data_IF_723998463355
#
_entry.id   IF_723998463355
#
_cell.length_a   1.000
_cell.length_b   1.000
_cell.length_c   1.000
_cell.angle_alpha   90.00
_cell.angle_beta   90.00
_cell.angle_gamma   90.00
#
_symmetry.space_group_name_H-M   'P 1'
#
loop_
_entity.id
_entity.type
_entity.pdbx_description
1 polymer ?
#
# COMPACT_ATOMS: atom_id res chain seq x y z
N UNK A 1 -20.83 -12.43 13.00
CA UNK A 1 -21.95 -11.22 12.67
C UNK A 1 -22.10 -10.16 11.82
N UNK A 2 -20.82 -10.01 11.20
CA UNK A 2 -20.38 -9.59 9.80
C UNK A 2 -20.80 -9.85 8.74
N UNK A 3 -21.09 -11.27 8.69
CA UNK A 3 -21.03 -11.80 7.63
C UNK A 3 -22.40 -12.03 7.11
N UNK A 4 -23.45 -11.40 7.76
CA UNK A 4 -24.75 -11.51 7.55
C UNK A 4 -25.33 -9.88 6.91
N UNK A 5 -24.22 -9.16 6.95
CA UNK A 5 -24.44 -7.79 6.35
C UNK A 5 -24.40 -7.80 4.85
N UNK A 6 -23.74 -8.93 4.21
CA UNK A 6 -23.40 -8.95 2.77
C UNK A 6 -24.63 -10.42 2.09
N UNK A 7 -25.94 -10.09 2.17
CA UNK A 7 -26.93 -11.27 1.96
C UNK A 7 -27.87 -10.55 0.53
N UNK A 8 -28.53 -11.09 -0.02
CA UNK A 8 -29.52 -11.11 -1.00
C UNK A 8 -29.95 -9.40 -0.62
N UNK A 9 -30.31 -9.06 0.68
CA UNK A 9 -30.93 -7.56 0.91
C UNK A 9 -30.47 -6.70 0.33
N UNK A 10 -28.53 -6.46 1.28
CA UNK A 10 -27.85 -5.87 0.92
C UNK A 10 -27.59 -5.63 -0.75
N UNK A 11 -27.76 -6.78 -1.30
CA UNK A 11 -27.18 -6.94 -2.87
C UNK A 11 -28.56 -5.88 -3.64
N UNK A 12 -29.27 -6.65 -3.32
CA UNK A 12 -30.87 -5.87 -3.95
C UNK A 12 -30.65 -3.97 -3.52
N UNK A 13 -30.69 -3.90 -1.65
CA UNK A 13 -30.06 -2.52 -1.61
C UNK A 13 -29.44 -1.90 -2.60
N UNK A 14 -28.05 -2.01 -3.09
CA UNK A 14 -27.25 -1.59 -3.99
C UNK A 14 -27.53 -1.67 -5.28
N UNK A 15 -28.14 -2.32 -5.54
CA UNK A 15 -29.13 -2.65 -7.01
C UNK A 15 -30.31 -1.30 -7.30
N UNK A 16 -30.88 -0.99 -6.22
CA UNK A 16 -32.16 -0.27 -5.98
C UNK A 16 -31.80 0.90 -5.92
N UNK A 17 -30.48 1.33 -5.21
CA UNK A 17 -29.40 2.57 -5.37
C UNK A 17 -28.84 2.83 -6.45
N UNK A 18 -28.36 1.87 -6.96
CA UNK A 18 -27.54 2.01 -8.33
C UNK A 18 -28.76 2.54 -9.47
N UNK A 19 -29.97 1.89 -9.60
CA UNK A 19 -30.98 2.08 -10.36
C UNK A 19 -31.54 3.87 -10.15
N UNK A 20 -31.89 4.12 -8.60
CA UNK A 20 -32.27 5.09 -8.21
C UNK A 20 -31.27 7.09 -8.42
N UNK A 21 -29.84 6.29 -8.71
CA UNK A 21 -29.09 7.48 -8.87
C UNK A 21 -28.24 6.92 -10.59
N UNK A 22 -29.23 5.81 -11.50
CA UNK A 22 -29.06 6.47 -12.67
C UNK A 22 -27.73 6.03 -13.14
N UNK A 23 -26.72 4.88 -12.54
CA UNK A 23 -25.31 4.43 -12.61
C UNK A 23 -25.21 3.52 -13.79
N UNK A 24 -24.60 3.65 -14.37
CA UNK A 24 -23.51 2.49 -15.73
C UNK A 24 -22.81 1.46 -15.01
N UNK A 25 -22.50 2.11 -14.22
CA UNK A 25 -21.74 0.52 -13.22
C UNK A 25 -21.55 0.89 -11.88
N UNK A 26 -21.10 -0.33 -11.29
CA UNK A 26 -20.80 -0.37 -9.79
C UNK A 26 -19.39 -0.69 -9.71
N UNK A 27 -18.41 -0.39 -9.06
CA UNK A 27 -17.34 -0.84 -7.92
C UNK A 27 -17.61 -1.41 -6.74
N UNK A 28 -16.97 -2.61 -6.69
CA UNK A 28 -16.91 -3.33 -5.22
C UNK A 28 -15.61 -3.57 -4.61
N UNK A 29 -15.24 -2.97 -3.72
CA UNK A 29 -14.23 -2.68 -2.78
C UNK A 29 -14.48 -3.41 -1.37
N UNK A 30 -14.66 -4.48 -1.38
CA UNK A 30 -14.98 -5.15 -0.05
C UNK A 30 -14.64 -6.66 0.04
N UNK A 31 -13.65 -7.10 1.27
CA UNK A 31 -13.49 -8.37 1.54
C UNK A 31 -14.98 -9.23 1.92
N UNK A 32 -15.97 -8.64 2.16
CA UNK A 32 -17.01 -9.37 2.21
C UNK A 32 -18.14 -9.79 1.05
N UNK A 33 -17.61 -8.94 -0.07
CA UNK A 33 -18.32 -8.94 -1.44
C UNK A 33 -17.79 -10.88 -1.87
N UNK A 34 -19.03 -11.77 -1.46
CA UNK A 34 -18.72 -13.22 -2.02
C UNK A 34 -18.81 -13.29 -3.49
N UNK A 35 -18.92 -14.02 -4.20
CA UNK A 35 -19.34 -14.31 -5.68
C UNK A 35 -20.77 -14.55 -6.14
N UNK A 36 -21.75 -15.04 -5.04
CA UNK A 36 -23.00 -14.61 -5.17
C UNK A 36 -23.70 -13.30 -5.24
N UNK A 37 -23.25 -12.44 -4.21
CA UNK A 37 -22.94 -10.78 -3.92
C UNK A 37 -22.94 -10.17 -5.27
N UNK A 38 -21.66 -10.62 -5.88
CA UNK A 38 -21.28 -10.35 -6.67
C UNK A 38 -21.96 -10.47 -8.28
N UNK A 39 -22.55 -11.60 -8.14
CA UNK A 39 -23.34 -12.35 -9.29
C UNK A 39 -24.62 -11.23 -8.59
N UNK A 40 -25.47 -11.08 -7.77
CA UNK A 40 -26.87 -10.52 -7.62
C UNK A 40 -26.60 -9.45 -8.41
N UNK A 41 -25.64 -8.64 -8.23
CA UNK A 41 -25.51 -6.77 -8.87
C UNK A 41 -25.03 -7.10 -9.98
N UNK A 42 -24.53 -7.94 -10.41
CA UNK A 42 -23.45 -7.90 -12.19
C UNK A 42 -25.19 -8.53 -13.16
N UNK A 43 -25.91 -9.17 -12.66
CA UNK A 43 -26.66 -9.94 -13.75
C UNK A 43 -27.92 -8.59 -14.30
N UNK A 44 -27.81 -7.12 -14.41
CA UNK A 44 -28.59 -6.04 -14.66
C UNK A 44 -28.34 -5.03 -15.28
N UNK A 45 -27.45 -5.42 -16.35
CA UNK A 45 -27.52 -4.26 -17.58
C UNK A 45 -26.21 -2.83 -17.32
N UNK A 46 -25.66 -3.21 -16.21
CA UNK A 46 -24.87 -2.28 -14.98
C UNK A 46 -23.18 -3.06 -15.08
N UNK A 47 -22.38 -2.38 -15.47
CA UNK A 47 -20.87 -2.88 -15.64
C UNK A 47 -20.28 -3.35 -14.25
N UNK A 48 -19.76 -4.19 -13.93
CA UNK A 48 -19.55 -4.90 -12.44
C UNK A 48 -18.41 -4.36 -12.66
N UNK A 49 -17.26 -4.02 -11.71
CA UNK A 49 -15.50 -4.20 -11.08
C UNK A 49 -15.00 -4.76 -10.30
N UNK A 50 -14.87 -5.90 -9.62
CA UNK A 50 -14.76 -6.17 -8.45
C UNK A 50 -13.02 -5.63 -8.29
N UNK A 51 -12.67 -5.14 -7.00
CA UNK A 51 -11.27 -5.09 -6.46
C UNK A 51 -10.89 -6.13 -5.60
N UNK A 52 -9.80 -6.85 -5.91
CA UNK A 52 -9.75 -7.62 -4.83
C UNK A 52 -8.18 -8.09 -4.81
N UNK A 53 -7.90 -8.42 -3.72
CA UNK A 53 -5.87 -8.55 -3.46
C UNK A 53 -6.00 -10.14 -2.53
N UNK A 54 -7.12 -11.12 -2.76
CA UNK A 54 -7.09 -12.07 -2.48
C UNK A 54 -7.19 -13.15 -3.05
N UNK A 55 -7.84 -12.83 -4.07
CA UNK A 55 -8.73 -14.24 -5.33
C UNK A 55 -9.04 -15.26 -4.30
N UNK A 56 -9.92 -14.83 -3.59
CA UNK A 56 -10.40 -15.88 -2.50
C UNK A 56 -11.40 -16.89 -3.30
N UNK A 57 -12.35 -16.22 -4.39
CA UNK A 57 -13.04 -16.49 -4.77
C UNK A 57 -13.64 -16.48 -6.44
N UNK A 58 -14.83 -16.82 -7.03
CA UNK A 58 -14.93 -16.71 -8.12
C UNK A 58 -15.93 -15.48 -8.82
N UNK A 59 -15.10 -14.13 -9.74
CA UNK A 59 -15.43 -13.31 -10.20
C UNK A 59 -16.94 -12.74 -10.83
N UNK A 60 -18.03 -13.47 -10.90
CA UNK A 60 -18.89 -13.18 -11.96
C UNK A 60 -19.32 -11.56 -12.19
N UNK A 61 -18.40 -10.61 -12.83
CA UNK A 61 -18.39 -9.48 -13.12
C UNK A 61 -17.48 -9.17 -14.51
N UNK A 62 -17.71 -8.27 -14.72
CA UNK A 62 -17.34 -7.35 -16.14
C UNK A 62 -15.61 -7.71 -16.11
N UNK A 63 -14.99 -7.17 -15.05
CA UNK A 63 -14.01 -6.74 -14.35
C UNK A 63 -13.27 -6.91 -13.12
N UNK A 64 -11.87 -7.57 -12.95
CA UNK A 64 -11.38 -7.65 -11.58
C UNK A 64 -10.21 -7.19 -11.67
N UNK A 65 -10.07 -6.48 -10.62
CA UNK A 65 -8.70 -5.22 -10.65
C UNK A 65 -7.90 -6.06 -8.93
N UNK A 66 -6.36 -6.06 -9.79
CA UNK A 66 -5.76 -6.44 -8.52
C UNK A 66 -4.07 -5.53 -9.15
N UNK A 67 -4.16 -4.99 -8.04
CA UNK A 67 -2.33 -4.34 -8.57
C UNK A 67 -1.70 -4.67 -8.01
N UNK A 68 -1.53 -6.39 -7.10
CA UNK A 68 -0.01 -6.40 -6.16
C UNK A 68 0.59 -7.07 -7.21
N UNK A 69 1.96 -7.07 -7.10
CA UNK A 69 3.24 -7.94 -7.75
C UNK A 69 2.46 -9.17 -7.93
N UNK A 70 2.02 -10.08 -7.28
CA UNK A 70 1.89 -11.28 -7.16
C UNK A 70 0.54 -11.53 -7.63
N UNK A 71 -0.34 -10.66 -8.10
CA UNK A 71 -1.84 -10.74 -8.77
C UNK A 71 -1.70 -12.20 -9.61
N UNK A 72 -0.83 -12.04 -10.46
CA UNK A 72 -1.14 -13.11 -11.75
C UNK A 72 -0.53 -14.61 -11.01
N UNK A 73 -0.35 -14.45 -10.12
CA UNK A 73 0.10 -15.91 -9.45
C UNK A 73 -1.35 -16.17 -8.27
N UNK A 74 -2.11 -15.53 -8.41
CA UNK A 74 -3.24 -15.67 -7.52
C UNK A 74 -4.63 -15.95 -8.14
N UNK A 75 -4.76 -15.72 -9.27
CA UNK A 75 -6.12 -16.11 -10.12
C UNK A 75 -5.74 -17.20 -11.34
N UNK A 76 -6.68 -17.98 -11.07
CA UNK A 76 -7.02 -18.89 -12.02
C UNK A 76 -7.69 -18.68 -13.28
N UNK A 77 -6.86 -17.96 -14.21
CA UNK A 77 -8.12 -17.45 -15.37
C UNK A 77 -8.62 -18.32 -16.51
N UNK A 78 -8.33 -19.83 -16.45
CA UNK A 78 -8.94 -20.68 -17.16
C UNK A 78 -10.63 -21.39 -16.70
N UNK A 79 -10.78 -20.74 -15.56
CA UNK A 79 -12.48 -20.52 -15.26
C UNK A 79 -12.90 -18.99 -15.59
N UNK A 80 -12.48 -18.02 -15.99
CA UNK A 80 -13.02 -16.21 -15.99
C UNK A 80 -13.77 -16.17 -16.65
N UNK A 81 -13.70 -16.82 -17.80
CA UNK A 81 -15.14 -16.63 -18.84
C UNK A 81 -14.85 -15.55 -19.68
N UNK A 82 -16.00 -15.01 -19.76
CA UNK A 82 -15.93 -13.36 -20.36
C UNK A 82 -14.73 -12.01 -19.41
N UNK A 83 -14.92 -12.50 -18.00
CA UNK A 83 -14.55 -11.62 -16.89
C UNK A 83 -13.03 -10.69 -17.57
N UNK A 84 -12.83 -9.68 -17.67
CA UNK A 84 -11.33 -9.16 -17.91
C UNK A 84 -10.51 -8.94 -16.37
N UNK A 85 -9.39 -9.39 -16.85
CA UNK A 85 -8.59 -9.36 -15.11
C UNK A 85 -7.50 -8.30 -15.66
N UNK A 86 -7.58 -7.04 -14.74
CA UNK A 86 -6.49 -6.12 -14.79
C UNK A 86 -5.31 -6.56 -13.54
N UNK A 87 -4.71 -6.98 -13.58
CA UNK A 87 -3.76 -7.73 -12.80
C UNK A 87 -2.31 -7.43 -12.86
N UNK A 88 -1.51 -6.53 -11.76
CA UNK A 88 -0.26 -6.51 -11.54
C UNK A 88 0.01 -4.87 -11.54
N UNK A 89 1.35 -4.34 -11.32
CA UNK A 89 1.56 -2.76 -10.71
C UNK A 89 1.20 -2.08 -11.62
N UNK A 90 0.97 -2.42 -12.99
CA UNK A 90 0.25 -1.06 -13.39
C UNK A 90 -1.35 -0.75 -13.42
N UNK A 91 -1.58 -1.26 -12.62
CA UNK A 91 -3.38 -1.68 -11.74
C UNK A 91 -3.65 -0.95 -10.88
N UNK A 92 -2.39 -0.55 -10.19
CA UNK A 92 -2.36 -0.39 -8.86
C UNK A 92 -2.79 0.72 -8.30
N UNK A 93 -3.71 1.43 -7.85
CA UNK A 93 -4.67 2.38 -7.39
C UNK A 93 -3.90 3.51 -6.07
N UNK A 94 -3.51 4.13 -6.63
CA UNK A 94 -2.96 5.24 -5.73
C UNK A 94 -3.39 6.52 -5.90
N UNK A 95 -3.18 7.32 -4.70
CA UNK A 95 -4.19 8.24 -4.94
C UNK A 95 -3.88 9.78 -6.16
N UNK A 96 -4.35 10.45 -6.04
CA UNK A 96 -4.35 11.17 -7.37
C UNK A 96 -2.94 12.36 -7.16
N UNK A 97 -2.32 12.38 -5.88
CA UNK A 97 -1.63 13.17 -6.28
C UNK A 97 -0.07 12.43 -6.32
N UNK A 98 -0.27 10.83 -6.42
CA UNK A 98 1.12 10.33 -7.01
C UNK A 98 0.43 10.09 -8.33
N UNK A 99 -0.04 10.43 -9.31
CA UNK A 99 -0.41 10.83 -10.51
C UNK A 99 0.32 11.32 -11.71
N UNK A 100 1.06 11.98 -11.03
CA UNK A 100 2.30 13.22 -11.52
C UNK A 100 3.92 12.08 -11.46
N UNK A 101 4.47 12.15 -12.51
CA UNK A 101 5.78 11.87 -11.92
C UNK A 101 6.63 12.59 -11.09
N UNK A 102 7.03 12.14 -10.16
CA UNK A 102 8.01 12.72 -8.87
C UNK A 102 8.86 12.92 -9.31
N UNK A 103 9.58 13.85 -8.51
CA UNK A 103 10.53 15.11 -8.78
C UNK A 103 11.46 14.40 -7.86
N UNK A 104 11.46 13.39 -7.36
CA UNK A 104 12.07 12.31 -6.48
C UNK A 104 14.05 12.35 -6.54
N UNK A 105 14.63 13.08 -6.02
CA UNK A 105 15.85 13.10 -5.70
C UNK A 105 16.99 12.67 -4.67
N UNK A 106 17.25 10.96 -4.81
CA UNK A 106 18.23 10.53 -4.26
C UNK A 106 19.64 11.80 -3.68
N UNK A 107 19.68 11.72 -2.29
CA UNK A 107 20.78 12.59 -1.69
C UNK A 107 21.92 11.38 -1.46
N UNK A 108 23.25 12.28 -1.72
CA UNK A 108 24.50 11.03 -1.07
C UNK A 108 24.34 10.92 0.43
N UNK A 109 23.97 12.03 1.09
CA UNK A 109 23.74 11.67 2.57
C UNK A 109 22.40 12.03 2.85
N UNK A 110 21.72 11.12 4.07
CA UNK A 110 20.49 11.17 4.52
C UNK A 110 20.81 12.29 5.93
N UNK A 111 19.30 12.92 5.78
CA UNK A 111 18.92 14.45 6.61
C UNK A 111 17.75 13.60 6.76
N UNK A 112 16.81 12.77 6.37
CA UNK A 112 15.66 12.96 6.68
C UNK A 112 15.34 11.49 6.95
N UNK A 113 14.41 11.03 7.88
CA UNK A 113 14.11 9.78 8.10
C UNK A 113 12.68 9.67 8.00
N UNK A 114 11.79 8.91 7.46
CA UNK A 114 10.63 8.81 7.56
C UNK A 114 10.07 7.29 8.41
N UNK A 115 8.70 7.97 9.20
CA UNK A 115 8.64 6.03 9.94
C UNK A 115 7.31 6.34 9.36
N UNK A 116 7.16 4.97 9.24
CA UNK A 116 5.24 5.33 8.82
C UNK A 116 4.90 3.80 8.89
N UNK A 117 4.11 2.97 9.93
CA UNK A 117 3.85 2.02 9.67
C UNK A 117 2.56 1.38 9.17
N UNK A 118 2.11 2.29 8.55
CA UNK A 118 0.20 1.87 8.08
C UNK A 118 -0.34 2.61 9.17
N UNK A 119 -1.89 2.05 9.09
CA UNK A 119 -3.10 2.39 9.75
C UNK A 119 -2.86 2.09 11.12
N UNK A 120 -2.42 1.09 11.71
CA UNK A 120 -2.57 0.61 12.82
C UNK A 120 -1.73 0.06 13.92
N UNK A 121 -0.13 0.15 13.34
CA UNK A 121 0.85 -0.45 13.84
C UNK A 121 0.59 -1.42 14.86
N UNK A 122 0.10 -3.10 14.24
CA UNK A 122 -0.16 -3.99 15.00
C UNK A 122 0.75 -4.73 16.15
N UNK A 123 2.07 -4.55 15.89
CA UNK A 123 3.10 -4.89 16.84
C UNK A 123 3.52 -3.43 17.80
N UNK A 124 3.13 -2.73 17.98
CA UNK A 124 3.50 -1.49 18.66
C UNK A 124 4.66 -0.76 18.35
N UNK A 125 5.37 -1.28 16.83
CA UNK A 125 6.84 -0.49 16.73
C UNK A 125 7.36 0.51 17.15
N UNK A 126 6.25 1.65 16.28
CA UNK A 126 6.92 2.92 16.57
C UNK A 126 7.61 3.58 17.23
N UNK A 127 7.23 3.27 18.61
CA UNK A 127 8.47 3.74 19.95
C UNK A 127 9.98 3.32 20.02
N UNK A 128 9.55 1.78 19.65
CA UNK A 128 10.73 1.07 19.66
C UNK A 128 11.63 1.34 18.30
N UNK A 129 11.02 2.03 17.42
CA UNK A 129 12.12 2.25 16.03
C UNK A 129 12.31 3.23 15.92
N UNK A 130 11.78 4.28 16.46
CA UNK A 130 12.07 5.94 17.26
C UNK A 130 13.46 5.79 18.21
N UNK A 131 13.46 4.66 19.10
CA UNK A 131 14.34 4.35 20.15
C UNK A 131 15.84 3.82 19.37
N UNK A 132 15.91 3.04 18.67
CA UNK A 132 16.68 2.07 17.56
C UNK A 132 17.33 3.50 16.63
N UNK A 133 16.43 4.42 16.48
CA UNK A 133 16.85 5.07 15.67
C UNK A 133 17.91 6.38 16.19
N UNK A 134 17.47 6.77 17.04
CA UNK A 134 18.56 7.77 18.23
C UNK A 134 19.68 6.84 18.70
N UNK A 135 19.93 5.45 18.93
CA UNK A 135 21.23 4.80 19.27
C UNK A 135 22.30 5.18 18.05
N UNK A 136 21.44 5.29 16.75
CA UNK A 136 22.28 5.14 15.93
C UNK A 136 22.87 6.70 15.50
N UNK A 137 24.31 6.62 15.60
CA UNK A 137 25.72 7.57 15.18
C UNK A 137 25.87 8.81 14.12
N UNK A 138 24.51 8.91 13.71
CA UNK A 138 24.42 9.99 12.82
C UNK A 138 23.25 11.07 12.75
N UNK A 139 23.37 11.78 12.63
CA UNK A 139 22.53 12.87 12.45
C UNK A 139 21.34 13.05 11.32
N UNK A 140 20.06 13.33 11.71
CA UNK A 140 19.21 13.17 11.13
C UNK A 140 17.51 13.56 11.67
N UNK A 141 17.29 13.90 11.00
CA UNK A 141 15.46 14.53 11.29
C UNK A 141 14.50 13.25 11.24
N UNK A 142 13.44 12.78 12.05
CA UNK A 142 12.84 11.77 11.71
C UNK A 142 11.48 12.43 11.77
N UNK A 143 10.87 11.77 11.23
CA UNK A 143 9.06 12.79 10.49
C UNK A 143 8.55 11.29 11.02
N UNK A 144 7.90 11.09 12.22
CA UNK A 144 7.07 10.00 12.68
C UNK A 144 5.71 10.22 12.08
N UNK A 145 5.05 9.14 11.44
CA UNK A 145 3.60 9.46 11.35
C UNK A 145 3.05 8.16 11.99
N UNK A 146 2.06 8.16 12.74
CA UNK A 146 0.66 7.33 13.74
C UNK A 146 -0.11 7.31 12.48
N UNK A 147 -0.87 6.20 12.54
CA UNK A 147 -1.88 5.68 11.55
C UNK A 147 -3.23 5.96 12.60
N UNK A 148 -3.94 6.28 11.72
CA UNK A 148 -5.45 6.62 12.44
C UNK A 148 -6.22 5.57 13.25
N UNK A 149 -6.07 4.42 13.05
CA UNK A 149 -6.00 3.52 14.15
C UNK A 149 -4.73 2.67 15.20
N UNK A 150 -3.45 3.65 15.05
CA UNK A 150 -2.64 3.30 16.33
C UNK A 150 -2.99 3.76 17.64
N UNK A 151 -2.26 2.93 18.72
CA UNK A 151 -2.61 3.51 19.98
C UNK A 151 -1.21 3.63 20.60
N UNK A 152 -0.37 4.30 20.06
CA UNK A 152 1.24 4.47 20.47
C UNK A 152 1.36 6.03 20.52
N UNK A 153 0.62 6.65 20.89
CA UNK A 153 1.17 8.24 20.65
C UNK A 153 1.35 8.19 22.21
N UNK A 154 0.79 8.13 23.03
CA UNK A 154 1.92 8.45 24.78
C UNK A 154 3.42 7.55 24.62
N UNK A 155 3.59 6.56 24.02
CA UNK A 155 4.72 5.83 24.05
C UNK A 155 5.48 6.57 23.61
N UNK A 156 4.88 6.75 22.19
CA UNK A 156 6.35 8.02 21.10
C UNK A 156 6.59 9.11 21.60
N UNK A 157 5.65 9.79 22.61
CA UNK A 157 5.58 11.52 23.03
C UNK A 157 6.99 10.96 23.95
N UNK A 158 6.88 10.24 24.60
CA UNK A 158 8.01 9.61 26.25
C UNK A 158 9.03 9.73 25.54
N UNK A 159 9.47 9.01 23.83
CA UNK A 159 10.41 8.71 22.92
C UNK A 159 11.06 9.78 22.89
N UNK A 160 9.88 10.68 22.15
CA UNK A 160 10.33 12.23 22.07
C UNK A 160 11.21 12.79 22.96
N UNK A 161 10.16 12.87 23.68
CA UNK A 161 10.86 13.64 24.72
C UNK A 161 12.57 13.45 25.90
N UNK A 162 13.34 12.38 24.84
CA UNK A 162 14.40 11.97 25.65
C UNK A 162 15.19 11.78 24.60
N UNK A 163 14.70 12.21 23.27
CA UNK A 163 15.51 11.98 22.06
C UNK A 163 16.71 12.85 22.00
N UNK A 164 17.60 12.33 21.56
CA UNK A 164 18.71 13.26 21.12
C UNK A 164 18.24 13.96 19.43
N UNK A 165 17.61 13.35 18.86
CA UNK A 165 17.31 13.97 17.46
C UNK A 165 16.00 14.72 17.49
N UNK A 166 15.55 15.48 16.80
CA UNK A 166 14.43 16.17 16.08
C UNK A 166 13.33 15.68 15.39
N UNK A 167 12.67 14.89 15.73
CA UNK A 167 11.40 13.97 15.81
C UNK A 167 9.97 14.83 15.52
N UNK A 168 9.48 15.01 14.43
CA UNK A 168 8.63 15.26 14.22
C UNK A 168 6.98 14.65 14.14
N UNK A 169 6.13 15.02 14.53
CA UNK A 169 4.81 13.89 14.98
C UNK A 169 3.72 14.06 14.38
N UNK A 170 2.94 13.30 13.32
CA UNK A 170 2.26 13.53 12.48
C UNK A 170 1.06 12.49 12.95
N UNK A 171 -0.88 12.90 12.65
CA UNK A 171 -1.26 11.87 13.14
C UNK A 171 -2.11 12.20 11.56
N UNK A 172 -1.98 11.10 10.91
CA UNK A 172 -2.79 10.73 9.51
C UNK A 172 -3.26 11.60 8.41
N UNK A 173 -1.80 12.32 8.03
CA UNK A 173 -1.24 14.10 7.88
C UNK A 173 -2.36 13.83 6.17
N UNK A 174 -2.43 15.05 5.42
CA UNK A 174 -2.90 14.89 4.38
C UNK A 174 -1.71 15.55 3.41
N UNK A 175 -0.17 15.65 3.93
CA UNK A 175 0.78 16.02 3.25
C UNK A 175 1.50 15.00 3.43
N UNK A 176 1.26 13.76 3.24
CA UNK A 176 1.47 12.37 3.50
C UNK A 176 2.95 12.15 1.93
N UNK A 177 2.50 12.63 0.87
CA UNK A 177 3.28 12.53 -0.34
C UNK A 177 4.15 14.02 -0.19
N UNK A 178 4.14 14.94 0.44
CA UNK A 178 5.46 16.02 0.95
C UNK A 178 6.05 15.29 1.89
N UNK A 179 6.25 14.84 2.83
CA UNK A 179 7.04 14.33 3.36
C UNK A 179 7.81 12.89 3.39
N UNK A 180 6.82 12.02 2.26
CA UNK A 180 7.69 10.74 1.30
C UNK A 180 8.97 11.66 0.46
N UNK A 181 8.45 13.06 -0.62
CA UNK A 181 9.12 13.73 -1.18
C UNK A 181 10.59 14.66 -0.55
N UNK A 182 10.68 14.21 1.17
CA UNK A 182 11.35 15.38 1.73
C UNK A 182 11.89 14.83 2.07
N UNK A 183 11.89 13.10 2.25
CA UNK A 183 12.74 11.83 2.83
C UNK A 183 13.72 11.68 2.01
N UNK A 184 14.81 11.26 2.88
CA UNK A 184 15.67 10.32 2.03
C UNK A 184 16.10 9.16 2.53
N UNK A 185 15.65 8.49 3.64
CA UNK A 185 14.91 6.79 3.66
C UNK A 185 13.64 6.73 4.52
N UNK A 186 13.35 5.95 4.31
CA UNK A 186 12.04 5.50 4.71
C UNK A 186 11.93 4.19 5.61
N UNK A 187 11.11 3.87 6.91
CA UNK A 187 10.84 2.52 7.26
C UNK A 187 9.19 2.82 7.66
N UNK A 188 9.15 1.75 6.94
CA UNK A 188 7.35 1.70 6.08
C UNK A 188 7.03 -0.16 6.41
N UNK A 189 5.79 -0.20 7.22
CA UNK A 189 4.92 -1.11 7.14
C UNK A 189 4.42 -2.02 5.13
N UNK A 190 4.41 -3.17 4.86
CA UNK A 190 4.29 -3.83 3.53
C UNK A 190 2.85 -3.24 2.90
N UNK A 191 2.01 -2.26 3.29
CA UNK A 191 0.78 -2.02 2.97
C UNK A 191 0.88 -1.32 2.14
N UNK A 192 0.08 -0.25 1.64
CA UNK A 192 -0.26 0.66 0.43
C UNK A 192 0.81 1.30 0.42
N UNK A 193 0.94 2.15 1.40
CA UNK A 193 2.13 3.15 1.44
C UNK A 193 3.16 2.61 1.48
N UNK A 194 3.97 1.47 1.28
CA UNK A 194 4.96 1.09 0.27
C UNK A 194 4.96 1.53 -0.85
N UNK A 195 4.12 1.20 -1.35
CA UNK A 195 3.74 1.32 -2.72
C UNK A 195 3.80 2.84 -3.08
N UNK A 196 3.38 3.52 -2.62
CA UNK A 196 3.27 5.11 -2.39
C UNK A 196 4.70 5.39 -2.33
N UNK A 197 5.41 5.21 -1.37
CA UNK A 197 6.88 5.17 -1.68
C UNK A 197 7.63 4.66 -2.26
N UNK A 198 7.45 3.61 -3.24
CA UNK A 198 7.94 3.49 -4.16
C UNK A 198 7.79 3.79 -5.38
N UNK A 199 6.33 4.57 -5.32
CA UNK A 199 6.20 5.35 -6.77
C UNK A 199 6.88 6.74 -6.76
N UNK A 200 7.00 7.76 -5.49
CA UNK A 200 7.71 8.70 -5.19
C UNK A 200 8.96 8.40 -5.47
N UNK A 201 10.11 7.05 -5.49
CA UNK A 201 11.10 6.62 -5.49
C UNK A 201 12.14 7.20 -4.28
N UNK A 202 11.14 6.96 -3.07
CA UNK A 202 11.73 6.95 -1.59
C UNK A 202 12.71 5.60 -1.11
N UNK A 203 13.69 6.10 -1.10
CA UNK A 203 14.19 4.04 -0.82
C UNK A 203 13.84 4.08 1.10
N UNK A 204 13.34 2.73 0.66
CA UNK A 204 12.74 2.05 1.78
C UNK A 204 12.89 0.33 2.48
N UNK A 205 12.95 0.40 3.85
CA UNK A 205 13.54 -0.44 4.59
C UNK A 205 11.76 -0.81 4.67
N UNK A 206 11.41 -2.35 4.52
CA UNK A 206 9.84 -2.56 4.78
C UNK A 206 10.10 -3.82 5.69
N UNK A 207 8.34 -3.55 6.51
CA UNK A 207 8.53 -4.51 7.66
C UNK A 207 7.17 -5.50 7.44
N UNK A 208 7.43 -6.79 7.65
CA UNK A 208 6.04 -6.83 7.46
C UNK A 208 5.53 -7.14 8.76
N UNK A 209 4.22 -6.42 8.58
CA UNK A 209 3.02 -6.73 9.48
C UNK A 209 1.66 -7.86 9.69
N UNK A 210 2.05 -8.22 8.30
CA UNK A 210 0.98 -9.00 8.00
C UNK A 210 1.24 -10.11 7.02
N UNK A 211 0.55 -10.95 7.21
CA UNK A 211 1.01 -12.92 5.82
C UNK A 211 0.89 -12.74 4.89
N UNK A 212 -0.19 -11.75 4.53
CA UNK A 212 -0.57 -11.16 3.27
C UNK A 212 0.32 -10.37 2.34
N UNK A 213 1.49 -9.52 3.13
CA UNK A 213 2.66 -8.90 2.46
C UNK A 213 3.58 -10.29 2.11
N UNK A 214 4.00 -11.15 2.75
CA UNK A 214 5.00 -11.63 2.92
C UNK A 214 5.19 -11.81 1.60
N UNK A 215 4.92 -12.31 0.24
CA UNK A 215 5.06 -12.68 -0.96
C UNK A 215 5.17 -11.21 -1.74
N UNK A 216 4.42 -10.18 -1.52
CA UNK A 216 4.75 -9.05 -2.38
C UNK A 216 6.13 -8.62 -2.26
N UNK A 217 5.98 -8.44 -0.44
CA UNK A 217 7.53 -8.31 -0.15
C UNK A 217 8.90 -9.00 -0.89
N UNK A 218 8.85 -10.06 -0.85
CA UNK A 218 9.92 -11.03 -1.28
C UNK A 218 9.84 -10.81 -3.06
N UNK A 219 8.71 -10.39 -3.65
CA UNK A 219 8.79 -9.70 -4.90
C UNK A 219 9.59 -8.77 -5.18
N UNK A 220 9.44 -7.42 -4.43
CA UNK A 220 10.36 -6.46 -4.48
C UNK A 220 11.41 -6.27 -4.06
N UNK A 221 12.07 -7.52 -2.75
CA UNK A 221 13.08 -7.64 -2.83
C UNK A 221 13.83 -8.30 -4.14
N UNK A 222 13.19 -9.43 -4.76
CA UNK A 222 13.76 -9.81 -5.93
C UNK A 222 14.29 -8.78 -7.17
N UNK A 223 13.05 -7.68 -7.38
CA UNK A 223 12.95 -6.93 -8.61
C UNK A 223 14.83 -5.95 -8.04
N UNK A 224 14.49 -5.73 -6.82
CA UNK A 224 15.97 -4.84 -6.01
C UNK A 224 15.37 -3.12 -5.66
N UNK A 225 14.02 -3.41 -5.66
CA UNK A 225 13.26 -2.20 -5.43
C UNK A 225 13.05 -2.32 -3.74
N UNK A 226 13.55 -3.05 -2.87
CA UNK A 226 14.04 -3.02 -1.24
C UNK A 226 15.05 -3.85 -1.46
N UNK A 227 16.18 -3.65 -0.23
CA UNK A 227 16.89 -4.24 -0.24
C UNK A 227 16.61 -5.67 1.11
N UNK A 228 15.65 -5.29 1.88
CA UNK A 228 15.27 -6.70 2.69
C UNK A 228 14.14 -6.50 3.78
N UNK A 229 14.00 -7.62 4.36
CA UNK A 229 12.34 -7.50 4.66
C UNK A 229 13.06 -7.84 6.15
N UNK A 230 11.78 -7.02 6.80
CA UNK A 230 12.12 -7.32 8.93
C UNK A 230 10.58 -7.58 8.62
N UNK A 231 10.75 -9.04 9.38
CA UNK A 231 9.78 -9.55 10.22
C UNK A 231 9.29 -9.01 11.60
N UNK A 232 8.12 -8.21 11.73
CA UNK A 232 7.66 -7.60 12.29
C UNK A 232 7.16 -8.22 13.85
N UNK A 233 6.67 -9.49 13.65
CA UNK A 233 6.34 -10.95 14.71
C UNK A 233 7.96 -11.28 15.31
N UNK A 234 8.91 -10.63 14.32
CA UNK A 234 10.00 -11.72 15.14
C UNK A 234 10.51 -10.77 16.17
N UNK A 235 11.25 -11.65 17.16
CA UNK A 235 11.59 -10.71 18.65
C UNK A 235 13.03 -10.05 18.64
N UNK A 236 13.63 -10.28 17.16
CA UNK A 236 14.85 -9.49 16.59
C UNK A 236 14.60 -8.33 15.58
N UNK A 237 13.50 -8.17 15.20
CA UNK A 237 13.12 -7.50 14.34
C UNK A 237 13.63 -5.69 14.46
N UNK A 238 13.80 -5.62 15.50
CA UNK A 238 15.01 -4.35 15.72
C UNK A 238 15.95 -4.14 15.49
N UNK A 239 16.77 -5.12 16.17
CA UNK A 239 18.90 -5.38 15.60
C UNK A 239 18.45 -6.26 13.87
N UNK A 240 17.47 -6.23 13.45
CA UNK A 240 17.42 -6.44 11.80
C UNK A 240 17.05 -5.21 11.26
N UNK A 241 16.41 -4.42 11.82
CA UNK A 241 15.81 -3.24 10.95
C UNK A 241 17.26 -2.58 11.24
N UNK A 242 18.15 -2.25 12.51
CA UNK A 242 19.25 -1.15 12.57
C UNK A 242 20.10 -1.49 11.85
N UNK A 243 20.58 -2.60 11.53
CA UNK A 243 21.57 -3.08 10.46
C UNK A 243 21.43 -2.47 9.38
N UNK A 244 19.84 -3.12 8.38
CA UNK A 244 19.01 -2.65 7.43
C UNK A 244 19.63 -1.19 6.86
N UNK A 245 18.88 -0.14 7.80
CA UNK A 245 19.03 0.87 8.02
C UNK A 245 20.43 1.28 8.16
N UNK A 246 21.41 1.16 8.98
CA UNK A 246 22.98 1.50 8.96
C UNK A 246 23.17 1.18 7.42
N UNK A 247 22.87 0.14 6.53
CA UNK A 247 23.73 -0.13 5.84
C UNK A 247 23.30 0.50 4.40
N UNK A 248 21.87 1.27 4.81
CA UNK A 248 21.47 2.05 3.50
C UNK A 248 21.55 3.70 4.04
N UNK A 249 22.07 3.92 5.32
CA UNK A 249 22.60 5.00 5.68
C UNK A 249 24.10 5.46 4.71
N UNK A 250 24.71 4.85 4.71
CA UNK A 250 26.22 4.32 4.38
C UNK A 250 26.05 4.08 2.49
N UNK A 251 25.15 3.52 1.91
CA UNK A 251 25.01 3.30 0.58
C UNK A 251 24.57 4.44 -0.73
N UNK A 252 24.90 4.87 -0.97
CA UNK A 252 24.23 6.04 -1.71
C UNK A 252 24.02 5.19 -3.34
N UNK A 253 24.53 4.16 -3.53
CA UNK A 253 24.52 4.12 -5.19
C UNK A 253 23.02 2.84 -4.71
N UNK A 254 23.34 2.12 -3.66
CA UNK A 254 22.03 1.11 -3.69
C UNK A 254 20.34 1.83 -3.21
N UNK A 255 20.43 3.11 -2.66
CA UNK A 255 19.65 4.06 -2.34
C UNK A 255 18.95 4.08 -4.21
N UNK A 256 20.08 4.54 -4.70
CA UNK A 256 19.59 5.45 -5.88
C UNK A 256 19.12 4.09 -7.08
N UNK A 257 20.18 3.15 -6.96
CA UNK A 257 19.40 2.00 -7.68
C UNK A 257 17.77 1.80 -7.06
N UNK A 258 17.72 1.31 -5.24
CA UNK A 258 16.38 1.25 -5.44
C UNK A 258 15.27 2.16 -6.04
N UNK A 259 15.51 3.30 -5.65
CA UNK A 259 14.93 4.41 -6.63
C UNK A 259 14.50 4.11 -7.52
N UNK A 260 15.34 4.10 -8.58
CA UNK A 260 15.20 4.27 -10.19
C UNK A 260 14.39 3.36 -10.33
N UNK A 261 14.84 1.69 -9.82
CA UNK A 261 13.56 0.69 -9.86
C UNK A 261 12.47 0.53 -9.59
N UNK A 262 12.27 1.46 -8.32
CA UNK A 262 10.70 1.51 -7.37
C UNK A 262 10.04 2.63 -8.65
N UNK A 263 10.13 3.70 -9.15
CA UNK A 263 9.56 4.68 -10.28
C UNK A 263 9.16 3.76 -11.59
N UNK A 264 10.22 2.89 -11.89
CA UNK A 264 10.17 1.89 -12.80
C UNK A 264 9.14 1.24 -12.53
N UNK A 265 8.89 0.67 -11.50
CA UNK A 265 7.64 -0.44 -11.12
C UNK A 265 6.28 -0.22 -11.51
N UNK A 266 6.44 1.44 -10.61
CA UNK A 266 5.37 2.02 -10.23
C UNK A 266 5.31 3.37 -10.87
N UNK A 267 4.03 3.77 -11.83
CA UNK A 267 4.36 5.34 -12.18
C UNK A 267 3.40 6.09 -11.76
N UNK A 268 2.27 5.73 -11.13
CA UNK A 268 1.24 6.27 -10.11
C UNK A 268 0.09 6.43 -10.90
N UNK A 269 -0.44 5.89 -12.57
CA UNK A 269 -1.44 5.69 -13.36
C UNK A 269 -2.26 4.64 -13.05
N UNK A 270 -2.26 3.65 -12.16
CA UNK A 270 -2.78 2.97 -12.21
C UNK A 270 -4.69 3.07 -12.23
N UNK A 271 -4.87 3.87 -11.34
CA UNK A 271 -6.30 3.92 -11.13
C UNK A 271 -7.01 4.87 -12.44
N UNK A 272 -5.96 5.52 -13.28
CA UNK A 272 -6.66 6.05 -14.25
C UNK A 272 -6.61 5.10 -15.66
N UNK A 273 -5.29 4.02 -15.37
CA UNK A 273 -5.73 2.78 -16.50
C UNK A 273 -7.45 2.30 -16.02
N UNK A 274 -7.58 1.60 -14.69
CA UNK A 274 -8.62 1.20 -14.64
C UNK A 274 -9.64 1.98 -14.89
N UNK A 275 -9.57 2.94 -14.49
CA UNK A 275 -11.34 4.12 -14.90
C UNK A 275 -11.42 4.49 -16.13
N UNK A 276 -10.42 4.08 -17.09
CA UNK A 276 -10.45 4.29 -18.65
C UNK A 276 -11.06 2.87 -18.66
N UNK A 277 -10.35 1.84 -18.74
CA UNK A 277 -11.08 0.38 -18.90
C UNK A 277 -12.83 0.48 -18.45
N UNK A 278 -12.79 0.69 -17.16
CA UNK A 278 -14.40 0.58 -16.77
C UNK A 278 -15.33 1.34 -17.58
N UNK A 279 -14.67 2.42 -18.24
CA UNK A 279 -15.35 3.51 -19.04
C UNK A 279 -15.67 2.87 -20.47
N UNK A 280 -14.63 2.53 -20.79
CA UNK A 280 -14.83 1.89 -22.10
C UNK A 280 -15.88 0.34 -22.46
N UNK A 281 -15.77 -0.23 -21.27
CA UNK A 281 -17.02 -1.23 -21.12
C UNK A 281 -18.36 -0.68 -20.82
N UNK A 282 -18.22 0.01 -20.48
CA UNK A 282 -19.62 0.81 -20.19
C UNK A 282 -20.10 1.33 -21.17
N UNK A 283 -19.51 1.73 -21.94
CA UNK A 283 -19.82 2.10 -23.48
C UNK A 283 -20.13 1.17 -24.72
N UNK A 284 -19.61 0.27 -24.33
CA UNK A 284 -19.28 -1.29 -25.27
C UNK A 284 -20.54 -2.29 -24.93
N UNK A 285 -21.40 -1.87 -23.69
CA UNK A 285 -22.64 -3.09 -23.01
C UNK A 285 -23.56 -2.57 -23.27
#
# INVERSE_FOLDING_TARGET
>A
RMADLWNEQDSAFTMNMAIECECDGIVVDSYLANSEYISNISNNNLVTCAIDDMASHSYPCQLVVNGNLNANELFDLSTSGDTLFLLGPEYLMLQQEFWDKSSFVVRPTVHNILVVLGGSDPYELMPSILSMLDDLQYDFIINAIIGPFADTEHNVKQVIDKSRHVINLFHAPDILQELMLQADLAISAGGQTLYELLCVGCPTVAIEVALNQRKQLQALVELGCLHTICDGADNNVLPSLAKSVHFLLSDYQLRSKMSNLGQQLLDGQGALRVANLLKSTIRDN
#
